data_IF_797124258621
#
_entry.id   IF_797124258621
#
_cell.length_a   1.000
_cell.length_b   1.000
_cell.length_c   1.000
_cell.angle_alpha   90.00
_cell.angle_beta   90.00
_cell.angle_gamma   90.00
#
_symmetry.space_group_name_H-M   'P 1'
#
loop_
_entity.id
_entity.type
_entity.pdbx_description
1 polymer ?
#
# COMPACT_ATOMS: atom_id res chain seq x y z
N UNK A 1 -33.62 30.88 31.01
CA UNK A 1 -32.93 29.41 31.24
C UNK A 1 -33.27 28.55 29.96
N UNK A 2 -33.34 29.22 28.88
CA UNK A 2 -33.70 27.90 28.10
C UNK A 2 -32.53 28.18 26.71
N UNK A 3 -31.11 29.29 27.19
CA UNK A 3 -30.00 29.19 26.03
C UNK A 3 -29.03 28.26 26.70
N UNK A 4 -28.85 28.02 27.48
CA UNK A 4 -28.21 27.03 27.76
C UNK A 4 -28.00 25.71 27.42
N UNK A 5 -29.27 25.31 26.66
CA UNK A 5 -29.15 24.05 26.77
C UNK A 5 -28.56 23.59 25.23
N UNK A 6 -28.23 24.43 24.37
CA UNK A 6 -27.47 24.13 23.23
C UNK A 6 -26.67 23.77 22.64
N UNK A 7 -25.52 24.28 24.27
CA UNK A 7 -24.29 24.19 24.04
C UNK A 7 -23.81 22.94 24.20
N UNK A 8 -24.45 21.62 25.04
CA UNK A 8 -24.13 20.62 25.61
C UNK A 8 -24.47 19.49 24.67
N UNK A 9 -24.85 19.48 23.10
CA UNK A 9 -25.10 18.89 22.13
C UNK A 9 -23.62 18.45 21.26
N UNK A 10 -23.24 19.29 21.21
CA UNK A 10 -22.14 19.22 20.51
C UNK A 10 -20.07 18.70 21.14
N UNK A 11 -20.48 18.17 22.08
CA UNK A 11 -19.07 17.68 22.85
C UNK A 11 -18.81 16.12 22.39
N UNK A 12 -19.79 15.43 22.00
CA UNK A 12 -19.46 13.93 21.55
C UNK A 12 -18.27 14.10 20.35
N UNK A 13 -18.86 15.18 19.49
CA UNK A 13 -18.51 14.73 18.04
C UNK A 13 -17.21 15.32 17.71
N UNK A 14 -15.99 15.72 18.46
CA UNK A 14 -15.11 16.21 18.50
C UNK A 14 -13.75 15.39 19.70
N UNK A 15 -14.71 14.44 20.29
CA UNK A 15 -13.72 13.63 20.73
C UNK A 15 -13.58 12.23 19.97
N UNK A 16 -14.43 12.00 19.15
CA UNK A 16 -14.50 10.60 17.83
C UNK A 16 -13.31 11.25 16.82
N UNK A 17 -13.99 12.37 16.69
CA UNK A 17 -12.97 12.69 15.04
C UNK A 17 -11.34 13.08 16.17
N UNK A 18 -10.93 13.78 17.02
CA UNK A 18 -9.25 13.36 17.77
C UNK A 18 -8.46 11.70 18.08
N UNK A 19 -9.67 10.59 18.47
CA UNK A 19 -8.98 9.50 18.39
C UNK A 19 -8.65 8.80 17.32
N UNK A 20 -9.77 9.31 15.96
CA UNK A 20 -9.53 8.91 14.62
C UNK A 20 -8.18 9.32 14.36
N UNK A 21 -7.76 10.61 14.27
CA UNK A 21 -6.81 11.26 14.10
C UNK A 21 -5.40 10.77 14.81
N UNK A 22 -5.48 10.18 16.32
CA UNK A 22 -4.52 9.78 16.81
C UNK A 22 -4.17 8.63 16.37
N UNK A 23 -4.79 7.33 15.85
CA UNK A 23 -4.58 6.13 15.53
C UNK A 23 -3.91 6.35 14.05
N UNK A 24 -4.38 7.23 13.13
CA UNK A 24 -3.41 7.68 11.99
C UNK A 24 -2.37 8.00 12.51
N UNK A 25 -2.27 9.21 12.91
CA UNK A 25 -0.56 9.45 13.36
C UNK A 25 0.13 8.51 13.99
N UNK A 26 -0.70 7.58 14.54
CA UNK A 26 0.34 6.20 15.65
C UNK A 26 0.41 5.55 14.17
N UNK A 27 -0.47 5.40 12.98
CA UNK A 27 -0.24 4.32 12.20
C UNK A 27 1.04 4.81 10.78
N UNK A 28 1.03 6.25 11.07
CA UNK A 28 1.98 7.04 9.96
C UNK A 28 3.87 7.18 11.06
N UNK A 29 4.01 7.16 11.71
CA UNK A 29 4.66 7.00 12.96
C UNK A 29 5.29 5.75 12.91
N UNK A 30 4.79 4.53 13.01
CA UNK A 30 4.86 3.03 12.81
C UNK A 30 5.19 2.85 11.85
N UNK A 31 4.94 3.60 10.21
CA UNK A 31 5.33 3.25 9.23
C UNK A 31 6.22 4.09 8.34
N UNK A 32 6.88 4.97 9.43
CA UNK A 32 7.84 6.16 9.24
C UNK A 32 9.50 5.13 10.08
N UNK A 33 8.88 4.79 11.32
CA UNK A 33 9.96 3.44 11.79
C UNK A 33 10.23 2.36 11.33
N UNK A 34 9.34 1.56 10.43
CA UNK A 34 9.08 0.01 10.00
C UNK A 34 9.16 0.16 8.81
N UNK A 35 8.31 -0.33 7.94
CA UNK A 35 9.15 -1.24 6.87
C UNK A 35 7.49 -1.02 5.95
N UNK A 36 7.83 -0.47 4.39
CA UNK A 36 6.97 -0.38 3.97
C UNK A 36 6.67 -2.17 2.28
N UNK A 37 6.05 -2.87 2.64
CA UNK A 37 6.21 -4.29 1.92
C UNK A 37 5.01 -4.10 0.69
N UNK A 38 5.87 -4.37 -0.50
CA UNK A 38 4.86 -4.17 -1.87
C UNK A 38 4.64 -5.49 -1.89
N UNK A 39 3.40 -5.66 -2.28
CA UNK A 39 2.78 -6.96 -3.09
C UNK A 39 2.95 -6.53 -4.31
N UNK A 40 3.40 -7.55 -5.01
CA UNK A 40 3.55 -7.76 -6.90
C UNK A 40 2.35 -8.71 -7.31
N UNK A 41 1.57 -8.72 -8.05
CA UNK A 41 0.71 -9.76 -8.65
C UNK A 41 1.70 -11.36 -9.27
N UNK A 42 1.40 -12.10 -9.37
CA UNK A 42 1.34 -13.15 -10.66
C UNK A 42 0.16 -13.79 -10.86
N UNK A 43 0.46 -13.99 -12.47
CA UNK A 43 -0.94 -14.20 -12.98
C UNK A 43 -1.37 -15.87 -13.01
N UNK A 44 -0.89 -16.34 -12.22
CA UNK A 44 -0.12 -18.20 -12.67
C UNK A 44 -1.35 -19.19 -12.64
N UNK A 45 -2.49 -18.67 -12.38
CA UNK A 45 -3.68 -19.57 -12.95
C UNK A 45 -4.11 -19.69 -13.98
N UNK A 46 -4.33 -18.03 -14.46
CA UNK A 46 -4.28 -17.70 -15.95
C UNK A 46 -3.06 -18.19 -17.05
N UNK A 47 -1.72 -18.06 -16.66
CA UNK A 47 -1.00 -18.62 -17.22
C UNK A 47 -0.96 -20.62 -16.96
N UNK A 48 -1.11 -20.70 -16.15
CA UNK A 48 -1.72 -22.78 -16.37
C UNK A 48 -2.90 -22.90 -17.12
N UNK A 49 -4.25 -22.18 -17.00
CA UNK A 49 -5.11 -22.71 -17.52
C UNK A 49 -4.60 -22.54 -19.55
N UNK A 50 -4.02 -21.12 -19.66
CA UNK A 50 -3.71 -21.12 -20.89
C UNK A 50 -2.81 -22.06 -21.38
N UNK A 51 -1.69 -22.72 -20.95
CA UNK A 51 -0.73 -23.60 -20.98
C UNK A 51 -1.83 -25.04 -21.14
N UNK A 52 -2.45 -25.52 -20.37
CA UNK A 52 -3.01 -26.46 -20.84
C UNK A 52 -4.35 -26.57 -21.38
N UNK A 53 -4.60 -25.83 -22.25
CA UNK A 53 -5.28 -25.00 -23.25
C UNK A 53 -4.25 -25.32 -24.74
N UNK A 54 -3.46 -25.59 -24.37
CA UNK A 54 -1.96 -25.09 -25.62
C UNK A 54 -1.77 -24.18 -26.38
N UNK A 55 -2.39 -22.87 -25.62
CA UNK A 55 -1.84 -21.63 -26.16
C UNK A 55 -0.79 -20.95 -25.43
N UNK A 56 0.21 -21.35 -25.85
CA UNK A 56 1.52 -21.04 -24.92
C UNK A 56 1.80 -19.79 -25.59
N UNK A 57 1.45 -19.28 -26.93
CA UNK A 57 1.76 -18.10 -26.95
C UNK A 57 0.98 -16.76 -26.13
N UNK A 58 0.02 -17.08 -26.03
CA UNK A 58 -0.85 -16.05 -25.22
C UNK A 58 -0.68 -16.60 -23.90
N UNK A 59 0.07 -17.18 -23.27
CA UNK A 59 0.44 -17.03 -21.31
C UNK A 59 1.87 -16.43 -21.99
N UNK A 60 2.47 -17.04 -22.52
CA UNK A 60 4.23 -15.86 -22.43
C UNK A 60 3.92 -14.13 -22.48
N UNK A 61 2.91 -14.21 -23.49
CA UNK A 61 2.34 -12.60 -23.51
C UNK A 61 1.88 -12.09 -22.24
N UNK A 62 1.01 -12.93 -21.58
CA UNK A 62 0.13 -12.77 -19.95
C UNK A 62 1.46 -11.95 -19.29
N UNK A 63 2.83 -13.53 -19.14
CA UNK A 63 4.23 -13.25 -18.71
C UNK A 63 4.62 -12.05 -19.03
N UNK A 64 4.84 -11.97 -20.03
CA UNK A 64 5.84 -10.55 -20.32
C UNK A 64 4.81 -9.38 -19.96
N UNK A 65 3.67 -9.13 -19.84
CA UNK A 65 2.74 -8.43 -19.63
C UNK A 65 3.11 -8.18 -17.95
N UNK A 66 2.64 -9.06 -17.19
CA UNK A 66 2.83 -9.16 -15.52
C UNK A 66 4.13 -8.59 -15.24
N UNK A 67 5.29 -9.22 -15.75
CA UNK A 67 6.46 -8.73 -15.65
C UNK A 67 7.20 -7.26 -16.01
N UNK A 68 6.26 -6.70 -16.80
CA UNK A 68 6.76 -5.36 -17.26
C UNK A 68 5.60 -4.59 -16.18
N UNK A 69 4.71 -4.88 -16.21
CA UNK A 69 3.99 -4.44 -14.84
C UNK A 69 4.98 -4.18 -13.51
N UNK A 70 5.19 -5.48 -12.76
CA UNK A 70 5.67 -5.41 -11.50
C UNK A 70 7.02 -4.77 -11.94
N UNK A 71 7.94 -4.56 -12.84
CA UNK A 71 8.48 -4.08 -12.96
C UNK A 71 8.75 -2.10 -12.73
N UNK A 72 7.61 -1.86 -13.31
CA UNK A 72 7.22 -0.39 -13.33
C UNK A 72 6.53 -0.18 -11.78
N UNK A 73 5.97 -1.03 -11.39
CA UNK A 73 5.80 -1.07 -10.00
C UNK A 73 6.82 -0.54 -8.63
N UNK A 74 8.29 -1.53 -9.29
CA UNK A 74 9.20 -1.78 -8.44
C UNK A 74 10.17 -0.54 -8.79
N UNK A 75 10.21 -0.09 -10.00
CA UNK A 75 11.11 1.03 -10.58
C UNK A 75 10.69 2.33 -9.57
N UNK A 76 9.11 2.70 -9.64
CA UNK A 76 8.55 4.02 -8.87
C UNK A 76 8.49 3.84 -7.43
N UNK A 77 8.30 2.60 -6.93
CA UNK A 77 8.40 2.87 -5.38
C UNK A 77 10.34 2.77 -4.84
N UNK A 78 11.20 2.15 -5.94
CA UNK A 78 12.52 2.17 -5.51
C UNK A 78 12.91 3.85 -5.79
N UNK A 79 12.49 4.96 -7.05
CA UNK A 79 13.02 6.04 -7.26
C UNK A 79 12.33 6.85 -6.53
N UNK A 80 10.60 7.01 -6.37
CA UNK A 80 10.78 8.39 -5.49
C UNK A 80 10.14 8.19 -4.23
N UNK A 81 9.70 6.90 -3.64
CA UNK A 81 9.68 6.53 -2.41
C UNK A 81 10.69 6.64 -1.18
N UNK A 82 10.21 7.84 -0.12
CA UNK A 82 11.41 7.58 1.03
C UNK A 82 11.20 7.84 2.35
N UNK A 83 9.72 7.30 2.31
CA UNK A 83 9.21 7.79 3.87
C UNK A 83 9.48 6.59 4.65
N UNK A 84 9.75 5.47 4.40
CA UNK A 84 10.35 4.46 5.04
C UNK A 84 11.30 3.46 4.22
N UNK A 85 11.62 2.07 4.84
CA UNK A 85 12.34 1.01 4.09
C UNK A 85 11.29 0.41 3.43
N UNK A 86 11.58 0.04 1.86
CA UNK A 86 10.71 -0.90 0.82
C UNK A 86 11.41 -1.82 0.39
N UNK A 87 10.04 -3.10 0.39
CA UNK A 87 10.52 -4.05 0.02
C UNK A 87 9.48 -4.80 -0.93
N UNK A 88 9.79 -5.93 -1.92
CA UNK A 88 8.78 -6.58 -2.51
C UNK A 88 8.47 -7.95 -2.36
N UNK A 89 7.60 -8.74 -2.95
CA UNK A 89 7.19 -9.72 -2.00
C UNK A 89 6.44 -9.63 -3.51
N UNK A 90 5.75 -11.56 -3.75
CA UNK A 90 4.65 -11.80 -4.20
C UNK A 90 3.82 -11.80 -3.71
N UNK A 91 2.39 -12.14 -4.37
CA UNK A 91 0.71 -11.86 -4.07
C UNK A 91 0.77 -13.40 -3.44
N UNK A 92 1.44 -14.59 -4.09
CA UNK A 92 1.73 -15.71 -3.71
C UNK A 92 2.23 -16.25 -2.12
N UNK A 93 2.99 -15.20 -1.97
CA UNK A 93 4.08 -15.45 -0.43
C UNK A 93 3.19 -14.58 0.89
N UNK A 94 1.79 -14.09 0.24
CA UNK A 94 0.72 -13.46 1.13
C UNK A 94 0.79 -13.95 2.78
N UNK A 95 0.31 -15.20 3.06
CA UNK A 95 0.18 -16.32 4.31
C UNK A 95 1.54 -16.24 4.79
N UNK A 96 2.59 -16.39 4.42
CA UNK A 96 4.31 -16.41 5.04
C UNK A 96 4.62 -15.21 5.43
N UNK A 97 4.27 -14.07 4.85
CA UNK A 97 4.65 -12.20 5.05
C UNK A 97 3.44 -11.72 6.25
N UNK A 98 2.18 -12.54 6.41
CA UNK A 98 1.62 -12.09 7.38
C UNK A 98 1.66 -12.99 8.72
N UNK A 99 2.76 -13.80 8.55
CA UNK A 99 3.03 -14.85 9.62
C UNK A 99 4.66 -14.14 9.95
N UNK A 100 5.58 -13.21 9.31
CA UNK A 100 6.27 -12.91 9.51
C UNK A 100 7.10 -13.32 8.89
N UNK A 101 7.14 -14.06 8.11
CA UNK A 101 8.37 -15.19 7.28
C UNK A 101 9.04 -14.40 6.36
N UNK A 102 9.80 -13.40 6.33
CA UNK A 102 10.24 -12.56 5.46
C UNK A 102 11.48 -13.37 4.50
N UNK A 103 12.76 -13.73 5.09
CA UNK A 103 13.63 -14.19 4.73
C UNK A 103 13.39 -15.29 3.81
N UNK A 104 13.60 -15.37 2.46
CA UNK A 104 13.04 -15.98 1.24
C UNK A 104 12.14 -15.86 0.78
N UNK A 105 11.45 -15.10 1.07
CA UNK A 105 10.32 -14.47 0.16
C UNK A 105 10.32 -13.27 0.07
N UNK A 106 11.55 -12.38 0.21
CA UNK A 106 11.51 -11.53 -0.53
C UNK A 106 11.90 -10.48 -2.02
N UNK A 107 11.67 -9.68 -2.77
CA UNK A 107 12.38 -9.49 -3.97
C UNK A 107 13.46 -8.92 -4.61
N UNK A 108 14.52 -9.35 -4.98
CA UNK A 108 15.68 -8.36 -5.41
C UNK A 108 15.19 -7.36 -6.81
N UNK A 109 15.89 -6.50 -7.23
CA UNK A 109 15.45 -5.71 -8.48
C UNK A 109 15.38 -6.46 -9.60
N UNK A 110 15.81 -7.58 -10.06
CA UNK A 110 15.27 -8.39 -10.92
C UNK A 110 13.90 -9.12 -10.19
N UNK A 111 13.31 -8.90 -9.73
CA UNK A 111 11.82 -9.36 -9.13
C UNK A 111 12.17 -10.93 -9.29
N UNK A 112 13.09 -11.59 -8.36
CA UNK A 112 13.68 -12.45 -7.87
C UNK A 112 13.74 -12.53 -6.48
N UNK A 113 13.42 -13.72 -6.10
CA UNK A 113 13.54 -14.16 -4.69
C UNK A 113 15.15 -14.30 -3.92
N UNK A 114 15.49 -13.33 -2.79
CA UNK A 114 16.47 -13.22 -2.52
C UNK A 114 16.62 -13.33 -0.84
N UNK A 115 17.34 -14.32 -0.89
CA UNK A 115 17.26 -15.15 0.67
C UNK A 115 18.52 -14.47 0.94
N UNK A 116 19.37 -13.33 0.79
CA UNK A 116 20.35 -12.31 1.64
C UNK A 116 19.09 -11.40 2.04
N UNK A 117 18.44 -11.35 1.63
CA UNK A 117 17.48 -9.81 2.17
C UNK A 117 16.93 -10.71 3.69
N UNK A 118 17.70 -10.04 4.63
CA UNK A 118 17.21 -10.20 6.01
C UNK A 118 16.75 -9.11 6.74
N UNK A 119 14.93 -9.07 7.01
CA UNK A 119 14.43 -8.18 7.62
C UNK A 119 13.57 -8.67 8.91
N UNK A 120 13.61 -7.77 9.69
CA UNK A 120 12.56 -8.39 10.78
C UNK A 120 12.54 -6.65 11.80
N UNK A 121 11.57 -6.22 10.86
CA UNK A 121 10.69 -5.11 11.20
C UNK A 121 9.38 -5.58 12.52
N UNK A 122 9.95 -4.25 13.30
CA UNK A 122 8.78 -3.98 14.75
C UNK A 122 7.09 -4.17 13.69
N UNK A 123 6.99 -2.76 13.05
CA UNK A 123 6.01 -2.59 12.54
C UNK A 123 6.15 -2.67 10.86
N UNK A 124 5.29 -3.15 10.31
CA UNK A 124 5.21 -3.32 8.83
C UNK A 124 3.88 -2.76 8.22
N UNK A 125 3.64 -2.52 7.32
CA UNK A 125 2.74 -1.95 6.23
C UNK A 125 2.40 -2.90 5.03
N UNK A 126 1.51 -3.07 4.32
CA UNK A 126 1.61 -3.63 2.76
C UNK A 126 1.24 -2.46 1.67
N UNK A 127 1.68 -2.43 0.80
CA UNK A 127 1.47 -1.53 -0.40
C UNK A 127 0.78 -2.60 -1.19
N UNK A 128 -0.43 -1.88 -2.27
CA UNK A 128 -0.30 -3.04 -3.80
C UNK A 128 -1.26 -1.96 -4.75
N UNK A 129 -1.17 -2.51 -5.84
CA UNK A 129 -2.25 -1.97 -6.57
C UNK A 129 -3.72 -2.74 -7.23
N UNK A 130 -4.64 -2.37 -6.41
CA UNK A 130 -6.02 -3.56 -6.05
C UNK A 130 -7.05 -1.89 -5.86
N UNK A 131 -8.02 -3.06 -6.54
CA UNK A 131 -9.77 -2.28 -6.06
C UNK A 131 -10.09 -1.69 -4.33
N UNK A 132 -10.47 -0.67 -4.66
CA UNK A 132 -10.53 0.03 -2.92
C UNK A 132 -12.31 -0.72 -3.22
N UNK A 133 -12.05 -0.70 -1.68
CA UNK A 133 -13.73 -1.71 -0.81
C UNK A 133 -14.76 -0.54 -1.27
N UNK A 134 -15.94 -0.61 -1.66
CA UNK A 134 -17.57 -0.04 -1.47
C UNK A 134 -17.39 0.52 -3.33
N UNK A 135 -16.25 0.82 -3.36
CA UNK A 135 -16.60 1.86 -4.94
C UNK A 135 -15.78 1.11 -5.78
N UNK A 136 -14.96 0.20 -5.91
CA UNK A 136 -14.38 -0.53 -6.94
C UNK A 136 -13.52 0.31 -7.98
N UNK A 137 -13.09 1.07 -7.53
CA UNK A 137 -12.07 1.90 -7.99
C UNK A 137 -10.49 1.62 -8.13
N UNK A 138 -9.75 0.96 -9.43
CA UNK A 138 -8.42 0.68 -9.05
C UNK A 138 -7.90 1.67 -8.34
N UNK A 139 -6.87 1.45 -7.36
CA UNK A 139 -5.85 2.41 -6.46
C UNK A 139 -4.23 1.68 -5.81
N UNK A 140 -3.48 2.43 -5.84
CA UNK A 140 -2.50 2.30 -5.12
C UNK A 140 -2.85 2.31 -3.73
N UNK A 141 -3.18 1.16 -2.93
CA UNK A 141 -3.80 1.08 -1.34
C UNK A 141 -2.76 0.50 -0.47
N UNK A 142 -2.66 1.16 0.85
CA UNK A 142 -1.96 0.67 1.92
C UNK A 142 -2.53 -0.45 2.64
N UNK A 143 -2.53 -0.95 3.41
CA UNK A 143 -3.17 -1.82 4.61
C UNK A 143 -2.48 -2.39 5.57
N UNK A 144 -2.73 -2.95 6.77
CA UNK A 144 -2.19 -2.80 7.93
C UNK A 144 -1.61 -4.45 7.74
N UNK A 145 -0.62 -4.91 8.85
CA UNK A 145 -0.16 -6.27 8.75
C UNK A 145 -1.03 -7.42 8.64
N UNK A 146 -1.97 -6.95 8.84
CA UNK A 146 -3.21 -8.31 8.84
C UNK A 146 -3.83 -8.58 7.15
N UNK A 147 -3.57 -7.55 6.52
CA UNK A 147 -3.94 -7.37 5.33
C UNK A 147 -5.00 -6.42 5.19
N UNK A 148 -5.63 -5.71 6.35
CA UNK A 148 -6.91 -4.79 6.36
C UNK A 148 -6.46 -3.74 6.04
N UNK A 149 -7.77 -3.18 5.07
CA UNK A 149 -7.80 -1.93 4.82
C UNK A 149 -7.75 -0.64 6.10
N UNK A 150 -6.77 -0.14 5.73
CA UNK A 150 -6.92 1.32 6.69
C UNK A 150 -7.87 2.46 6.88
N UNK A 151 -8.04 3.21 7.51
CA UNK A 151 -9.13 4.02 7.49
C UNK A 151 -8.57 5.54 7.93
N UNK A 152 -9.54 6.69 7.16
CA UNK A 152 -8.75 7.68 6.93
C UNK A 152 -9.45 8.07 8.64
N UNK A 153 -8.01 9.79 9.38
CA UNK A 153 -7.83 9.93 8.11
C UNK A 153 -5.84 9.68 7.28
N UNK A 154 -5.72 8.42 7.62
CA UNK A 154 -4.33 7.96 7.12
C UNK A 154 -4.84 8.03 5.58
N UNK A 155 -3.93 8.28 4.75
CA UNK A 155 -3.56 8.46 3.02
C UNK A 155 -3.56 7.05 2.83
N UNK A 156 -4.29 6.45 2.75
CA UNK A 156 -4.67 4.79 2.84
C UNK A 156 -4.46 4.02 1.28
N UNK A 157 -4.71 5.25 0.67
CA UNK A 157 -5.38 5.18 -0.86
C UNK A 157 -4.79 6.40 -2.08
N UNK A 158 -4.46 5.82 -2.89
CA UNK A 158 -4.49 6.97 -4.20
C UNK A 158 -5.20 6.11 -5.22
N UNK A 159 -5.96 6.84 -5.86
CA UNK A 159 -7.08 6.54 -7.53
C UNK A 159 -6.26 6.74 -7.86
N UNK A 160 -6.51 5.50 -9.15
CA UNK A 160 -6.32 5.98 -10.20
C UNK A 160 -7.34 6.58 -11.22
N UNK A 161 -6.91 8.29 -11.99
CA UNK A 161 -7.45 8.82 -12.46
C UNK A 161 -7.79 8.12 -13.86
N UNK A 162 -8.93 7.16 -14.59
CA UNK A 162 -9.08 6.45 -15.44
C UNK A 162 -10.39 7.09 -16.28
N UNK A 163 -10.66 8.34 -16.28
CA UNK A 163 -11.84 8.97 -16.52
C UNK A 163 -11.65 9.76 -18.39
N UNK A 164 -9.73 9.94 -18.41
CA UNK A 164 -9.52 10.50 -19.54
C UNK A 164 -8.52 9.46 -20.19
N UNK A 165 -7.71 9.14 -20.76
CA UNK A 165 -6.59 8.69 -20.95
C UNK A 165 -5.31 9.26 -20.56
N UNK A 166 -5.22 10.89 -21.12
CA UNK A 166 -4.12 11.47 -20.77
C UNK A 166 -3.92 11.80 -18.95
N UNK A 167 -5.53 11.70 -18.80
CA UNK A 167 -5.20 11.89 -17.17
C UNK A 167 -4.83 10.82 -15.88
N UNK A 168 -4.56 9.59 -16.85
CA UNK A 168 -3.89 8.42 -16.39
C UNK A 168 -2.79 8.37 -15.25
N UNK A 169 -3.02 8.30 -13.84
CA UNK A 169 -1.94 8.42 -13.42
C UNK A 169 -1.33 6.96 -13.70
N UNK A 170 0.29 7.30 -13.92
CA UNK A 170 1.14 5.87 -14.05
C UNK A 170 1.54 5.32 -12.49
N UNK A 171 1.86 4.33 -12.16
CA UNK A 171 2.66 3.69 -10.92
C UNK A 171 3.34 4.70 -10.53
N UNK A 172 3.94 5.45 -11.15
CA UNK A 172 5.03 6.50 -10.45
C UNK A 172 4.47 7.54 -10.00
N UNK A 173 3.42 8.09 -10.86
CA UNK A 173 2.67 9.86 -10.14
C UNK A 173 2.07 8.91 -9.12
N UNK A 174 1.38 7.84 -8.40
CA UNK A 174 0.87 7.21 -7.35
C UNK A 174 1.63 7.28 -6.52
N UNK A 175 2.75 6.58 -6.46
CA UNK A 175 3.59 6.38 -5.42
C UNK A 175 4.06 7.80 -5.40
N UNK A 176 4.27 8.68 -5.89
CA UNK A 176 4.51 10.11 -5.79
C UNK A 176 4.07 10.66 -5.08
N UNK A 177 2.49 10.57 -5.13
CA UNK A 177 1.14 11.26 -4.08
C UNK A 177 1.55 10.38 -2.81
N UNK A 178 1.54 9.44 -3.13
CA UNK A 178 1.51 8.62 -1.84
C UNK A 178 2.33 9.28 -0.52
N UNK A 179 3.63 8.95 -1.36
CA UNK A 179 5.46 9.43 -0.58
C UNK A 179 5.13 11.22 -0.21
N UNK A 180 4.34 11.85 -0.66
CA UNK A 180 3.90 13.44 -0.42
C UNK A 180 3.01 13.50 0.25
N UNK A 181 1.76 12.16 0.51
CA UNK A 181 1.01 12.38 1.51
C UNK A 181 1.52 12.39 2.73
N UNK A 182 2.32 11.10 3.39
CA UNK A 182 2.75 10.79 4.22
C UNK A 182 3.60 11.39 4.78
N UNK A 183 4.03 12.53 3.92
CA UNK A 183 5.17 13.64 4.19
C UNK A 183 4.50 14.70 4.92
N UNK A 184 3.51 14.79 4.03
CA UNK A 184 2.23 16.19 4.54
C UNK A 184 1.79 15.59 5.80
N UNK A 185 1.47 14.40 5.98
CA UNK A 185 1.00 13.47 7.43
C UNK A 185 1.60 14.05 8.54
N UNK A 186 2.90 13.21 8.24
CA UNK A 186 4.12 13.57 9.28
C UNK A 186 3.89 14.89 9.81
N UNK A 187 4.56 15.78 9.02
CA UNK A 187 4.55 17.40 9.09
C UNK A 187 3.20 17.72 10.30
N UNK A 188 2.40 17.33 10.14
CA UNK A 188 1.46 17.64 10.96
C UNK A 188 0.77 17.08 12.22
N UNK A 189 1.94 16.18 12.93
CA UNK A 189 1.93 15.59 14.01
C UNK A 189 2.50 16.40 14.97
N UNK A 190 1.92 16.98 15.87
CA UNK A 190 2.84 17.62 16.97
C UNK A 190 4.27 16.83 17.45
N UNK A 191 5.43 17.38 17.11
CA UNK A 191 6.76 16.92 18.06
C UNK A 191 6.21 16.83 19.45
N UNK A 192 6.21 15.67 20.39
CA UNK A 192 5.96 16.02 22.01
C UNK A 192 7.52 16.55 21.85
N UNK A 193 7.35 17.74 22.48
CA UNK A 193 8.72 17.96 22.93
C UNK A 193 9.18 16.86 24.12
N UNK A 194 10.35 16.48 24.14
CA UNK A 194 10.72 15.58 25.31
C UNK A 194 10.84 16.36 26.93
#
# INVERSE_FOLDING_TARGET
MRLFLLILLLMPIVGFSQKKREIANNQVLKLRSGVLLVRLYTSENKINALRKLGRNKEAEEVIRKQHLENKAIYTSFTSVYDFSKVYFFYNTCSEKIKNREFTGNLLNAELEVDSSIIVNPGDFFISEFDFTPGTGLYALVVKDCEFEFLKKPFPYYIKRFDIIPISRRTPFDMVLVLNTKLHQQLKKIPQSQP
#
